data_IF_247873701487
#
_entry.id   IF_247873701487
#
_cell.length_a   1.000
_cell.length_b   1.000
_cell.length_c   1.000
_cell.angle_alpha   90.00
_cell.angle_beta   90.00
_cell.angle_gamma   90.00
#
_symmetry.space_group_name_H-M   'P 1'
#
loop_
_entity.id
_entity.type
_entity.pdbx_description
1 polymer ?
#
# COMPACT_ATOMS: atom_id res chain seq x y z
N UNK A 1 7.53 6.68 7.46
CA UNK A 1 6.53 5.35 6.49
C UNK A 1 4.82 5.90 6.57
N UNK A 2 4.55 7.31 6.34
CA UNK A 2 3.46 8.02 7.44
C UNK A 2 2.37 8.13 6.18
N UNK A 3 2.81 8.51 4.76
CA UNK A 3 1.77 8.54 3.42
C UNK A 3 1.28 7.42 3.22
N UNK A 4 1.46 6.23 3.55
CA UNK A 4 1.47 5.34 2.87
C UNK A 4 0.23 5.05 3.58
N UNK A 5 -0.41 5.35 4.88
CA UNK A 5 -1.65 4.88 5.67
C UNK A 5 -3.02 5.96 5.41
N UNK A 6 -2.67 6.90 4.80
CA UNK A 6 -3.98 8.01 4.08
C UNK A 6 -4.22 7.01 2.89
N UNK A 7 -2.84 6.62 2.17
CA UNK A 7 -3.11 6.03 0.65
C UNK A 7 -4.23 4.63 1.30
N UNK A 8 -3.55 3.73 2.08
CA UNK A 8 -3.92 2.74 2.45
C UNK A 8 -5.96 2.95 2.82
N UNK A 9 -6.26 4.40 3.21
CA UNK A 9 -7.35 4.24 3.74
C UNK A 9 -8.17 4.62 3.23
N UNK A 10 -7.92 5.31 2.22
CA UNK A 10 -8.80 5.43 0.40
C UNK A 10 -8.84 4.64 0.01
N UNK A 11 -8.01 3.25 -0.36
CA UNK A 11 -7.72 2.22 -1.18
C UNK A 11 -8.77 1.30 -0.51
N UNK A 12 -8.80 1.17 1.24
CA UNK A 12 -10.11 0.18 1.86
C UNK A 12 -11.38 0.70 1.66
N UNK A 13 -11.58 2.90 1.43
CA UNK A 13 -12.70 2.63 1.36
C UNK A 13 -13.71 2.84 0.15
N UNK A 14 -12.47 2.36 -0.93
CA UNK A 14 -12.81 2.73 -2.15
C UNK A 14 -13.13 1.18 -2.21
N UNK A 15 -12.83 0.01 -1.91
CA UNK A 15 -13.24 -1.28 -1.30
C UNK A 15 -14.09 -1.42 -1.15
N UNK A 16 -14.37 -0.96 0.71
CA UNK A 16 -15.72 -1.00 1.26
C UNK A 16 -16.87 -0.52 0.17
N UNK A 17 -16.93 0.56 -0.92
CA UNK A 17 -17.96 1.27 -1.81
C UNK A 17 -18.37 0.63 -2.58
N UNK A 18 -17.06 -0.37 -3.07
CA UNK A 18 -17.45 -1.67 -4.18
C UNK A 18 -17.86 -2.53 -3.62
N UNK A 19 -17.50 -3.06 -2.06
CA UNK A 19 -18.81 -4.13 -1.82
C UNK A 19 -20.33 -3.68 -1.08
N UNK A 20 -19.97 -2.50 -0.90
CA UNK A 20 -21.81 -2.44 -0.68
C UNK A 20 -22.28 -2.52 -1.71
N UNK A 21 -22.06 -1.92 -2.97
CA UNK A 21 -22.77 -2.15 -4.61
C UNK A 21 -22.56 -3.61 -4.47
N UNK A 22 -21.81 -4.29 -4.67
CA UNK A 22 -21.92 -6.18 -4.90
C UNK A 22 -22.83 -6.54 -4.11
N UNK A 23 -22.76 -6.40 -3.16
CA UNK A 23 -24.14 -6.65 -1.81
C UNK A 23 -25.64 -6.52 -2.25
N UNK A 24 -25.50 -4.94 -2.39
CA UNK A 24 -26.72 -4.54 -2.84
C UNK A 24 -27.37 -5.21 -4.00
N UNK A 25 -26.27 -5.41 -5.03
CA UNK A 25 -26.62 -6.00 -6.33
C UNK A 25 -27.10 -7.24 -6.17
N UNK A 26 -25.92 -7.99 -5.38
CA UNK A 26 -26.43 -9.51 -4.90
C UNK A 26 -27.34 -10.19 -4.19
N UNK A 27 -28.28 -9.08 -3.03
CA UNK A 27 -29.64 -9.08 -2.68
C UNK A 27 -31.08 -8.93 -3.50
N UNK A 28 -30.34 -7.69 -4.44
CA UNK A 28 -31.05 -7.25 -5.49
C UNK A 28 -31.71 -8.62 -6.21
N UNK A 29 -30.62 -9.21 -7.02
CA UNK A 29 -30.66 -10.57 -7.81
C UNK A 29 -31.01 -11.38 -7.63
N UNK A 30 -30.70 -12.28 -6.49
CA UNK A 30 -30.74 -13.45 -5.70
C UNK A 30 -31.92 -13.72 -4.30
N UNK A 31 -32.93 -12.45 -3.75
CA UNK A 31 -34.27 -12.74 -3.02
C UNK A 31 -35.00 -13.82 -3.38
N UNK A 32 -34.94 -14.53 -2.66
CA UNK A 32 -36.51 -15.59 -2.54
C UNK A 32 -37.42 -15.05 -2.96
N UNK A 33 -38.23 -15.67 -4.62
CA UNK A 33 -39.82 -15.20 -4.19
C UNK A 33 -41.04 -15.69 -3.76
N UNK A 34 -41.51 -14.51 -2.87
CA UNK A 34 -42.66 -14.88 -1.56
C UNK A 34 -43.53 -14.70 -2.86
N UNK A 35 -44.39 -15.42 -2.77
CA UNK A 35 -45.67 -15.70 -3.21
C UNK A 35 -46.34 -14.59 -2.54
N UNK A 36 -47.26 -13.63 -3.42
CA UNK A 36 -48.39 -12.89 -2.53
C UNK A 36 -49.48 -13.47 -1.70
N UNK A 37 -49.93 -13.36 -0.43
CA UNK A 37 -50.90 -14.55 0.20
C UNK A 37 -52.32 -14.57 -1.04
N UNK A 38 -53.07 -15.39 -0.70
CA UNK A 38 -54.10 -15.80 -1.25
C UNK A 38 -54.98 -14.99 -0.77
N UNK A 39 -55.55 -13.84 -1.97
CA UNK A 39 -56.74 -13.56 -2.02
C UNK A 39 -58.21 -14.00 -1.94
N UNK A 40 -59.03 -14.32 -0.80
CA UNK A 40 -60.14 -14.83 -1.23
C UNK A 40 -61.08 -14.03 -2.44
N UNK A 41 -61.41 -15.02 -3.66
CA UNK A 41 -62.11 -14.29 -4.65
C UNK A 41 -61.31 -13.58 -6.00
N UNK A 42 -60.17 -14.06 -6.06
CA UNK A 42 -58.93 -13.65 -6.93
C UNK A 42 -58.55 -14.55 -7.89
N UNK A 43 -59.01 -15.13 -9.03
CA UNK A 43 -58.91 -16.90 -9.91
C UNK A 43 -57.33 -16.17 -10.35
N UNK A 44 -56.55 -16.12 -9.97
CA UNK A 44 -55.62 -16.16 -10.34
C UNK A 44 -54.68 -16.94 -9.94
N UNK A 45 -54.33 -17.97 -10.27
CA UNK A 45 -53.68 -19.29 -9.44
C UNK A 45 -53.51 -20.00 -10.42
N UNK A 46 -51.87 -19.73 -10.83
CA UNK A 46 -50.79 -20.69 -11.37
C UNK A 46 -51.51 -21.44 -12.95
N UNK A 47 -51.20 -19.95 -14.23
CA UNK A 47 -50.86 -20.68 -15.42
C UNK A 47 -49.66 -21.12 -15.49
N UNK A 48 -48.90 -22.06 -15.96
CA UNK A 48 -47.92 -22.57 -15.78
C UNK A 48 -47.05 -21.61 -17.21
N UNK A 49 -45.80 -20.85 -16.49
CA UNK A 49 -45.27 -20.25 -17.16
C UNK A 49 -44.59 -21.14 -18.40
N UNK A 50 -44.48 -21.82 -19.01
CA UNK A 50 -43.31 -22.71 -20.22
C UNK A 50 -42.09 -21.63 -19.74
N UNK A 51 -40.81 -22.75 -20.05
CA UNK A 51 -40.11 -21.49 -20.38
C UNK A 51 -39.74 -21.10 -21.22
N UNK A 52 -40.49 -19.68 -21.81
CA UNK A 52 -40.14 -19.01 -22.92
C UNK A 52 -38.83 -18.33 -22.96
N UNK A 53 -37.60 -19.38 -23.20
CA UNK A 53 -36.13 -19.00 -23.42
C UNK A 53 -36.24 -17.90 -24.34
N UNK A 54 -35.31 -16.60 -23.92
CA UNK A 54 -34.79 -15.73 -25.24
C UNK A 54 -34.42 -16.43 -26.47
N UNK A 55 -35.09 -16.26 -27.76
CA UNK A 55 -34.64 -16.62 -28.82
C UNK A 55 -33.26 -15.38 -29.26
N UNK A 56 -32.45 -16.13 -30.03
CA UNK A 56 -30.64 -16.20 -30.12
C UNK A 56 -30.42 -14.77 -31.03
N UNK A 57 -31.43 -14.02 -31.60
CA UNK A 57 -31.24 -13.27 -32.72
C UNK A 57 -30.96 -11.07 -32.78
N UNK A 58 -30.89 -11.07 -31.30
CA UNK A 58 -31.33 -9.42 -30.96
C UNK A 58 -30.38 -8.99 -29.53
N UNK A 59 -29.27 -9.55 -30.07
CA UNK A 59 -28.08 -8.70 -29.13
C UNK A 59 -27.34 -7.36 -29.28
N UNK A 60 -28.06 -6.31 -29.41
CA UNK A 60 -27.57 -4.75 -29.33
C UNK A 60 -27.47 -4.78 -28.23
N UNK A 61 -26.43 -3.61 -28.13
CA UNK A 61 -26.08 -2.78 -27.04
C UNK A 61 -26.70 -2.66 -25.49
N UNK A 62 -28.29 -1.98 -25.60
CA UNK A 62 -28.86 -2.17 -24.38
C UNK A 62 -29.38 -3.59 -23.83
N UNK A 63 -29.64 -5.25 -24.52
CA UNK A 63 -29.79 -6.19 -23.95
C UNK A 63 -29.06 -6.61 -22.68
N UNK A 64 -27.78 -6.13 -22.71
CA UNK A 64 -26.38 -6.62 -22.05
C UNK A 64 -26.82 -5.54 -20.54
N UNK A 65 -26.78 -4.46 -20.42
CA UNK A 65 -27.70 -3.55 -19.55
C UNK A 65 -28.56 -3.99 -18.74
N UNK A 66 -29.45 -4.75 -19.28
CA UNK A 66 -31.02 -5.66 -18.77
C UNK A 66 -30.99 -7.16 -18.40
N UNK A 67 -30.02 -7.72 -18.85
CA UNK A 67 -29.18 -8.88 -18.75
C UNK A 67 -28.83 -8.73 -17.28
N UNK A 68 -28.42 -7.39 -16.46
CA UNK A 68 -27.61 -7.90 -15.48
C UNK A 68 -28.97 -7.32 -14.42
N UNK A 69 -29.86 -7.44 -14.90
CA UNK A 69 -31.23 -7.47 -13.93
C UNK A 69 -32.07 -8.65 -13.51
N UNK A 70 -31.47 -10.02 -14.54
CA UNK A 70 -32.48 -11.48 -14.56
C UNK A 70 -32.19 -11.37 -13.29
N UNK A 71 -33.45 -11.46 -12.15
CA UNK A 71 -33.90 -12.66 -11.19
C UNK A 71 -32.78 -13.60 -11.07
N UNK A 72 -32.14 -13.91 -10.35
CA UNK A 72 -31.78 -15.44 -10.07
C UNK A 72 -32.03 -16.18 -8.74
N UNK A 73 -32.81 -15.96 -8.11
CA UNK A 73 -33.76 -16.23 -7.09
C UNK A 73 -32.63 -17.65 -6.66
N UNK A 74 -32.21 -17.90 -5.33
CA UNK A 74 -31.47 -18.66 -4.61
C UNK A 74 -32.27 -19.33 -3.80
N UNK A 75 -32.07 -20.60 -3.18
CA UNK A 75 -32.52 -21.08 -1.58
C UNK A 75 -32.95 -20.03 -0.88
N UNK A 76 -33.56 -20.13 0.42
CA UNK A 76 -34.00 -19.45 1.72
C UNK A 76 -32.64 -19.74 2.19
N UNK A 77 -31.99 -20.61 2.60
CA UNK A 77 -31.11 -20.95 3.88
C UNK A 77 -29.90 -20.22 3.22
N UNK A 78 -29.39 -20.92 2.18
CA UNK A 78 -28.25 -20.08 1.41
C UNK A 78 -28.35 -18.62 1.06
N UNK A 79 -29.51 -17.81 1.06
CA UNK A 79 -29.54 -16.89 0.16
C UNK A 79 -29.69 -15.70 2.15
N UNK A 80 -30.15 -16.55 3.07
CA UNK A 80 -29.52 -15.98 4.30
C UNK A 80 -28.03 -15.78 5.03
N UNK A 81 -27.76 -17.08 4.64
CA UNK A 81 -26.40 -17.42 5.50
C UNK A 81 -25.30 -16.54 4.25
N UNK A 82 -25.16 -16.03 3.28
CA UNK A 82 -24.80 -15.56 2.09
C UNK A 82 -25.03 -13.90 2.27
N UNK A 83 -26.32 -13.66 3.15
CA UNK A 83 -26.79 -12.00 3.37
C UNK A 83 -25.79 -11.71 5.00
N UNK A 84 -25.65 -13.04 6.05
CA UNK A 84 -25.30 -12.87 6.98
C UNK A 84 -23.47 -12.67 7.11
N UNK A 85 -22.87 -13.52 5.96
CA UNK A 85 -21.62 -13.60 5.79
C UNK A 85 -21.39 -12.12 4.83
N UNK A 86 -22.08 -11.62 4.41
CA UNK A 86 -21.62 -10.39 3.61
C UNK A 86 -21.94 -9.64 4.59
N UNK A 87 -22.72 -9.28 5.27
CA UNK A 87 -22.61 -8.52 6.84
C UNK A 87 -21.75 -8.01 7.40
N UNK A 88 -21.34 -9.53 7.80
CA UNK A 88 -20.35 -9.71 8.40
C UNK A 88 -18.89 -8.67 8.01
N UNK A 89 -18.80 -9.52 6.59
CA UNK A 89 -17.62 -8.80 6.23
C UNK A 89 -17.93 -7.09 6.16
N UNK A 90 -18.57 -6.64 5.95
CA UNK A 90 -19.01 -5.20 6.08
C UNK A 90 -18.62 -4.70 7.72
N UNK A 91 -18.83 -5.67 8.13
CA UNK A 91 -19.12 -5.01 9.68
C UNK A 91 -17.36 -5.02 10.16
N UNK A 92 -16.51 -5.85 9.34
CA UNK A 92 -15.03 -6.05 10.16
C UNK A 92 -14.61 -5.28 8.93
N UNK A 93 -14.73 -5.05 7.94
CA UNK A 93 -13.91 -3.95 6.85
C UNK A 93 -14.22 -2.43 7.45
N UNK A 94 -15.60 -2.22 8.20
CA UNK A 94 -15.40 -0.87 8.76
C UNK A 94 -14.42 -0.71 10.20
N UNK A 95 -14.45 -1.21 10.71
CA UNK A 95 -13.84 -1.67 11.79
C UNK A 95 -12.66 -1.91 11.51
N UNK A 96 -11.81 -1.93 10.94
CA UNK A 96 -10.62 -1.89 9.99
C UNK A 96 -10.36 -0.58 9.69
N UNK A 97 -11.06 -0.06 8.99
CA UNK A 97 -10.89 1.19 8.57
C UNK A 97 -10.85 2.42 10.03
N UNK A 98 -11.76 1.78 10.89
CA UNK A 98 -11.63 2.68 11.97
C UNK A 98 -10.55 2.47 12.78
N UNK A 99 -9.51 1.05 13.09
CA UNK A 99 -8.26 0.80 13.41
C UNK A 99 -7.22 2.15 12.44
N UNK A 100 -7.59 2.03 11.11
CA UNK A 100 -6.76 2.43 10.39
C UNK A 100 -6.56 4.12 10.53
N UNK A 101 -7.89 4.35 11.22
CA UNK A 101 -7.96 6.06 11.07
C UNK A 101 -7.50 6.79 12.66
N UNK A 102 -7.69 5.61 13.73
CA UNK A 102 -6.79 5.43 15.43
C UNK A 102 -5.75 5.46 14.74
N UNK A 103 -5.18 4.89 13.65
CA UNK A 103 -3.45 4.68 13.61
C UNK A 103 -2.72 6.08 12.86
N UNK A 104 -3.85 6.96 12.30
CA UNK A 104 -3.44 8.21 11.77
C UNK A 104 -2.45 9.37 12.43
N UNK A 105 -0.63 8.92 11.54
CA UNK A 105 -0.17 9.84 12.48
C UNK A 105 -0.22 11.41 12.67
N UNK A 106 -0.70 12.26 13.44
CA UNK A 106 -0.34 13.45 13.73
C UNK A 106 -1.84 13.89 14.07
N UNK A 107 -2.92 12.87 14.74
CA UNK A 107 -4.01 13.06 14.26
C UNK A 107 -4.97 14.25 15.56
N UNK A 108 -4.02 13.61 16.54
CA UNK A 108 -4.33 14.86 18.09
C UNK A 108 -3.08 15.64 18.05
N UNK A 109 -2.20 16.00 16.83
CA UNK A 109 -1.82 17.15 17.18
C UNK A 109 -2.10 18.32 16.45
N UNK A 110 -1.82 19.86 17.29
CA UNK A 110 -2.17 20.93 16.04
C UNK A 110 -1.16 20.78 15.09
N UNK A 111 -1.46 21.60 14.22
CA UNK A 111 -0.71 22.26 13.05
C UNK A 111 0.67 22.86 13.51
N UNK A 112 0.59 24.09 14.33
CA UNK A 112 1.40 24.49 15.25
C UNK A 112 2.49 23.84 15.91
N UNK A 113 2.05 23.12 17.06
CA UNK A 113 2.81 22.10 17.46
C UNK A 113 3.50 21.25 16.67
N UNK A 114 3.18 20.74 15.19
CA UNK A 114 3.61 19.84 14.44
C UNK A 114 4.77 20.64 13.72
N UNK A 115 4.48 22.06 13.49
CA UNK A 115 5.65 22.93 12.96
C UNK A 115 6.71 23.16 13.91
N UNK A 116 6.24 23.62 14.80
CA UNK A 116 7.04 23.59 16.18
C UNK A 116 8.66 22.37 16.32
N UNK A 117 7.58 20.95 16.45
CA UNK A 117 8.41 20.17 16.43
C UNK A 117 9.50 19.81 15.21
N UNK A 118 8.53 20.14 13.88
CA UNK A 118 9.61 19.84 12.73
C UNK A 118 10.55 21.17 12.70
N UNK A 119 10.51 22.55 13.59
CA UNK A 119 11.57 23.01 13.38
C UNK A 119 12.58 22.97 14.35
N UNK A 120 12.43 22.18 15.06
CA UNK A 120 13.26 21.61 16.73
C UNK A 120 14.03 20.61 16.14
N UNK A 121 13.32 19.39 15.40
CA UNK A 121 13.87 18.56 14.67
C UNK A 121 15.41 19.17 13.24
N UNK A 122 14.34 19.78 13.17
CA UNK A 122 15.86 20.39 11.70
C UNK A 122 17.21 21.16 12.22
N UNK A 123 16.85 21.98 13.51
CA UNK A 123 17.71 22.62 14.07
C UNK A 123 18.54 21.37 14.59
N UNK A 124 18.19 20.04 15.33
CA UNK A 124 18.71 19.15 15.74
C UNK A 124 19.52 18.46 14.83
N UNK A 125 18.93 18.01 13.50
CA UNK A 125 19.96 17.63 12.62
C UNK A 125 20.86 18.47 12.11
N UNK A 126 20.56 19.87 11.74
CA UNK A 126 21.60 20.76 11.29
C UNK A 126 23.29 20.60 12.34
N UNK A 127 22.43 20.52 13.68
CA UNK A 127 23.98 20.04 14.48
C UNK A 127 24.53 18.92 14.60
N UNK A 128 23.99 18.14 14.40
CA UNK A 128 24.51 16.62 13.93
C UNK A 128 25.25 17.06 12.69
N UNK A 129 24.36 17.29 11.79
CA UNK A 129 25.40 17.71 10.51
C UNK A 129 26.65 17.99 10.63
N UNK A 130 26.89 19.18 11.22
CA UNK A 130 28.20 20.54 11.98
C UNK A 130 28.93 19.16 12.61
N UNK A 131 28.93 19.07 13.18
CA UNK A 131 29.66 17.64 14.32
C UNK A 131 29.95 16.57 13.52
N UNK A 132 28.98 16.07 12.20
CA UNK A 132 29.59 14.93 11.42
C UNK A 132 30.84 15.56 10.69
N UNK A 133 30.66 16.84 10.31
CA UNK A 133 31.07 18.13 9.08
C UNK A 133 32.63 17.99 9.65
N UNK A 134 32.86 18.37 11.26
CA UNK A 134 34.14 18.75 12.33
C UNK A 134 34.61 17.16 12.11
N UNK A 135 34.66 15.95 12.45
CA UNK A 135 34.71 14.78 13.17
C UNK A 135 35.19 14.55 11.36
N UNK A 136 34.12 14.60 10.15
CA UNK A 136 35.09 14.12 8.83
C UNK A 136 36.11 15.35 8.10
N UNK A 137 36.35 16.70 8.78
CA UNK A 137 38.06 17.27 8.71
C UNK A 137 38.55 16.69 9.68
N UNK A 138 38.43 16.18 10.64
CA UNK A 138 40.02 16.04 11.35
C UNK A 138 40.40 14.70 10.81
N UNK A 139 39.32 13.71 10.27
CA UNK A 139 39.83 12.21 10.08
C UNK A 139 40.40 12.73 9.19
N UNK A 140 40.52 13.56 8.30
CA UNK A 140 40.59 14.03 6.51
C UNK A 140 42.20 14.73 6.96
N UNK A 141 42.74 15.20 8.13
CA UNK A 141 44.34 15.41 8.30
C UNK A 141 44.79 14.96 9.03
N UNK A 142 44.18 13.72 9.89
CA UNK A 142 44.67 12.34 10.59
C UNK A 142 45.41 11.95 9.07
N UNK A 143 44.20 11.35 8.29
CA UNK A 143 45.01 10.31 7.02
C UNK A 143 45.98 11.15 6.05
N UNK A 144 46.28 12.41 6.08
CA UNK A 144 46.68 12.95 4.84
C UNK A 144 48.13 13.05 6.21
N UNK A 145 48.52 12.95 7.67
CA UNK A 145 49.41 13.12 8.33
C UNK A 145 49.85 11.46 7.86
N UNK A 146 49.25 10.76 7.73
CA UNK A 146 49.72 9.32 7.73
C UNK A 146 50.03 9.10 6.60
N UNK A 147 49.43 9.58 5.47
CA UNK A 147 49.66 9.23 4.35
C UNK A 147 51.58 9.68 3.91
N UNK A 148 51.31 11.39 5.07
CA UNK A 148 53.37 11.70 4.40
C UNK A 148 53.86 11.10 5.27
N UNK A 149 53.81 10.39 6.31
CA UNK A 149 54.47 9.83 6.96
C UNK A 149 54.75 8.18 6.26
N UNK A 150 53.85 7.88 5.28
CA UNK A 150 53.80 6.75 4.90
C UNK A 150 54.84 6.84 3.37
N UNK A 151 54.47 7.85 2.92
CA UNK A 151 55.47 8.51 2.00
C UNK A 151 57.17 8.77 2.04
N UNK A 152 56.70 9.49 3.74
CA UNK A 152 58.28 9.69 3.90
C UNK A 152 59.06 8.42 4.52
N UNK A 153 58.47 7.28 4.59
CA UNK A 153 59.14 5.98 4.93
C UNK A 153 59.34 5.18 3.72
N UNK A 154 58.29 5.61 2.46
CA UNK A 154 58.69 4.86 1.68
C UNK A 154 60.18 5.65 0.52
N UNK A 155 60.18 6.78 0.98
CA UNK A 155 61.39 7.22 0.30
C UNK A 155 62.85 6.85 1.06
N UNK A 156 62.77 7.00 2.17
CA UNK A 156 63.67 6.65 3.08
C UNK A 156 64.63 5.23 2.87
N UNK A 157 63.30 4.20 2.55
CA UNK A 157 63.31 3.04 2.32
C UNK A 157 63.97 2.54 0.64
N UNK A 158 63.78 3.88 -0.54
CA UNK A 158 63.91 3.84 -1.72
C UNK A 158 65.56 4.40 -2.12
N UNK A 159 65.73 5.34 -0.90
CA UNK A 159 67.54 5.96 -0.91
C UNK A 159 68.18 5.17 -0.42
N UNK A 160 67.95 3.88 -0.36
CA UNK A 160 69.50 2.62 0.30
C UNK A 160 69.39 1.84 -1.36
N UNK A 161 69.84 2.57 -2.18
CA UNK A 161 70.07 2.00 -3.41
C UNK A 161 71.26 2.80 -4.02
N UNK A 162 72.02 2.35 -4.60
CA UNK A 162 73.22 3.04 -5.21
C UNK A 162 73.76 4.04 -4.45
N UNK A 163 75.18 3.70 -3.84
CA UNK A 163 76.62 4.13 -3.77
C UNK A 163 77.39 3.25 -3.28
N UNK A 164 77.60 2.19 -4.48
CA UNK A 164 78.86 1.96 -3.87
C UNK A 164 79.86 1.17 -5.14
N UNK A 165 80.81 2.05 -5.40
CA UNK A 165 82.05 1.60 -6.34
C UNK A 165 82.02 1.12 -7.82
N UNK A 166 82.01 2.37 -8.62
CA UNK A 166 83.11 2.26 -10.04
C UNK A 166 84.28 2.49 -9.19
N UNK A 167 85.58 1.74 -9.58
CA UNK A 167 86.79 1.73 -9.24
C UNK A 167 87.69 0.38 -9.17
N UNK A 168 88.17 -0.57 -10.12
CA UNK A 168 89.08 -0.83 -10.20
C UNK A 168 89.62 -1.64 -11.52
N UNK A 169 90.62 -0.74 -12.25
CA UNK A 169 91.05 -0.72 -13.68
C UNK A 169 92.49 -1.00 -13.12
N UNK A 170 93.12 -1.94 -12.55
CA UNK A 170 94.35 -2.77 -12.68
C UNK A 170 94.66 -4.24 -13.16
N UNK A 171 95.16 -4.40 -14.46
CA UNK A 171 96.72 -3.97 -14.33
C UNK A 171 96.64 -5.37 -15.57
N UNK A 172 98.15 -4.74 -16.36
CA UNK A 172 98.82 -5.57 -17.42
C UNK A 172 98.03 -6.70 -18.77
#
# INVERSE_FOLDING_TARGET
MTADVLTQLQIEYNKLAVQFFSTFSYLNQRHPLVAPPEIPGLRFTSQQLAPSGPGPEDTDWPTRVLAEFVLRPTDENTFKEAQQELANDLIFKTKQIQQLIARLPGIDHDEQQQAEEVQQLAAQVQEIEKARQAKRKEMRQLVKKLDAVIAAFLLEKGGVCDEDQGGRSTTG
#
